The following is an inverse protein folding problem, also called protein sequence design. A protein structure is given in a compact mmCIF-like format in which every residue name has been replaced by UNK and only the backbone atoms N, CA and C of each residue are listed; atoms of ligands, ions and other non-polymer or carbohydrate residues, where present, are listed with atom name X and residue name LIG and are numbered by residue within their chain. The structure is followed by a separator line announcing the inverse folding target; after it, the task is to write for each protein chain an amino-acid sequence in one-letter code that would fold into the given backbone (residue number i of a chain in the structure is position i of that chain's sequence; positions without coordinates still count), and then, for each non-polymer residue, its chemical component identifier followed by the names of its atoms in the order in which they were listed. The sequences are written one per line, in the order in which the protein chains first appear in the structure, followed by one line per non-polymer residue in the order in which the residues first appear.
data_IF_326832081663
#
_entry.id   IF_326832081663
#
_cell.length_a   1.000
_cell.length_b   1.000
_cell.length_c   1.000
_cell.angle_alpha   90.00
_cell.angle_beta   90.00
_cell.angle_gamma   90.00
#
_symmetry.space_group_name_H-M   'P 1'
#
loop_
_entity.id
_entity.type
_entity.pdbx_description
1 polymer ?
#
# COMPACT_ATOMS: atom_id res chain seq x y z
N UNK A 1 31.58 -7.04 -18.48
CA UNK A 1 32.89 -7.93 -18.33
C UNK A 1 32.16 -9.31 -16.63
N UNK A 2 32.59 -8.59 -15.51
CA UNK A 2 32.13 -9.48 -14.42
C UNK A 2 30.89 -9.20 -14.01
N UNK A 3 30.28 -8.09 -14.15
CA UNK A 3 28.67 -8.15 -13.96
C UNK A 3 27.86 -8.81 -14.53
N UNK A 4 28.57 -9.04 -15.90
CA UNK A 4 27.53 -9.51 -17.16
C UNK A 4 28.10 -11.25 -17.12
N UNK A 5 29.40 -11.45 -16.49
CA UNK A 5 29.53 -13.27 -15.82
C UNK A 5 28.78 -13.52 -15.18
N UNK A 6 28.38 -12.33 -13.63
CA UNK A 6 27.41 -13.04 -12.89
C UNK A 6 25.84 -13.18 -13.43
N UNK A 7 25.61 -12.38 -13.85
CA UNK A 7 23.70 -12.41 -14.68
C UNK A 7 24.02 -13.60 -15.16
N UNK A 8 24.95 -14.06 -15.94
CA UNK A 8 24.75 -15.27 -17.01
C UNK A 8 25.14 -16.51 -16.54
N UNK A 9 25.64 -16.34 -15.53
CA UNK A 9 26.17 -17.81 -14.83
C UNK A 9 25.55 -17.91 -13.59
N UNK A 10 25.08 -17.11 -12.37
CA UNK A 10 24.42 -16.99 -10.96
C UNK A 10 23.45 -16.79 -11.10
N UNK A 11 22.49 -15.90 -11.96
CA UNK A 11 21.20 -15.37 -11.33
C UNK A 11 20.22 -15.50 -12.86
N UNK A 12 21.00 -16.04 -13.91
CA UNK A 12 20.66 -16.63 -14.98
C UNK A 12 19.80 -18.23 -14.50
N UNK A 13 20.72 -18.66 -13.51
CA UNK A 13 20.20 -20.09 -12.93
C UNK A 13 18.61 -19.51 -12.42
N UNK A 14 17.96 -20.33 -13.43
CA UNK A 14 16.66 -19.95 -13.27
C UNK A 14 15.74 -20.67 -11.67
N UNK A 15 16.76 -21.55 -10.85
CA UNK A 15 16.88 -22.15 -9.77
C UNK A 15 16.75 -20.94 -8.99
N UNK A 16 18.10 -20.86 -8.97
CA UNK A 16 19.05 -19.31 -7.79
C UNK A 16 17.76 -17.95 -7.99
N UNK A 17 17.43 -17.39 -9.55
CA UNK A 17 16.65 -16.39 -9.51
C UNK A 17 15.65 -16.96 -8.88
N UNK A 18 14.74 -17.92 -8.93
CA UNK A 18 13.41 -17.83 -8.44
C UNK A 18 13.39 -17.85 -6.93
N UNK A 19 14.69 -18.50 -6.31
CA UNK A 19 14.59 -18.15 -4.85
C UNK A 19 15.30 -17.29 -4.01
N UNK A 20 15.95 -16.16 -4.84
CA UNK A 20 16.14 -14.98 -4.32
C UNK A 20 14.91 -14.16 -4.51
N UNK A 21 14.41 -14.26 -5.69
CA UNK A 21 13.18 -13.31 -5.51
C UNK A 21 12.27 -13.80 -4.84
N UNK A 22 11.89 -14.97 -4.27
CA UNK A 22 10.95 -15.25 -3.37
C UNK A 22 11.34 -15.61 -1.80
N UNK A 23 12.36 -15.66 -1.47
CA UNK A 23 13.05 -15.14 -0.37
C UNK A 23 12.83 -13.90 -0.18
N UNK A 24 13.42 -12.89 -1.36
CA UNK A 24 13.33 -10.96 -1.13
C UNK A 24 11.66 -10.59 -0.72
N UNK A 25 10.77 -11.55 -1.65
CA UNK A 25 9.21 -11.01 -1.29
C UNK A 25 8.81 -11.82 -0.05
N UNK A 26 9.58 -12.79 0.44
CA UNK A 26 8.83 -12.99 1.89
C UNK A 26 9.15 -12.43 3.14
N UNK A 27 10.67 -11.76 3.12
CA UNK A 27 11.20 -10.93 3.74
C UNK A 27 10.56 -9.85 3.71
N UNK A 28 10.25 -9.01 2.76
CA UNK A 28 9.12 -8.06 2.77
C UNK A 28 7.74 -8.40 3.55
N UNK A 29 7.16 -9.38 3.29
CA UNK A 29 5.94 -10.06 3.91
C UNK A 29 5.88 -10.25 5.30
N UNK A 30 7.27 -10.36 5.80
CA UNK A 30 7.04 -10.53 7.48
C UNK A 30 7.00 -9.04 7.61
N UNK A 31 8.13 -8.44 6.91
CA UNK A 31 7.83 -7.10 7.59
C UNK A 31 6.64 -6.26 7.60
N UNK A 32 6.13 -6.54 6.73
CA UNK A 32 4.62 -6.09 6.23
C UNK A 32 4.00 -6.21 8.16
N UNK A 33 4.06 -8.12 8.28
CA UNK A 33 3.18 -8.22 9.26
C UNK A 33 4.14 -8.04 10.69
N UNK A 34 4.82 -6.88 10.78
CA UNK A 34 5.97 -6.77 12.00
C UNK A 34 6.39 -7.14 12.41
N UNK A 35 7.24 -8.34 11.42
CA UNK A 35 9.16 -8.88 11.70
C UNK A 35 9.89 -8.04 11.68
N UNK A 36 10.26 -7.60 12.54
CA UNK A 36 11.97 -7.49 12.43
C UNK A 36 12.77 -8.41 11.54
N UNK A 37 13.38 -7.93 10.01
CA UNK A 37 14.24 -7.92 9.06
C UNK A 37 15.48 -7.62 8.86
N UNK A 38 16.29 -8.02 8.16
CA UNK A 38 17.57 -7.74 7.64
C UNK A 38 17.45 -7.15 6.74
N UNK A 39 17.30 -5.33 7.16
CA UNK A 39 16.75 -4.52 5.72
C UNK A 39 17.90 -4.04 4.56
N UNK A 40 19.35 -4.27 5.34
CA UNK A 40 20.80 -3.65 4.65
C UNK A 40 21.06 -5.41 3.49
N UNK A 41 20.60 -6.43 3.79
CA UNK A 41 20.71 -7.13 3.07
C UNK A 41 19.49 -7.37 1.73
N UNK A 42 18.24 -6.85 2.40
CA UNK A 42 17.27 -6.39 1.43
C UNK A 42 18.25 -5.49 0.27
N UNK A 43 18.57 -4.36 0.88
CA UNK A 43 19.01 -3.28 0.40
C UNK A 43 19.94 -3.70 -0.86
N UNK A 44 21.13 -4.30 -0.52
CA UNK A 44 21.84 -5.17 -1.04
C UNK A 44 21.81 -6.02 -2.26
N UNK A 45 20.69 -7.06 -2.43
CA UNK A 45 20.24 -7.85 -2.79
C UNK A 45 19.40 -7.18 -4.32
N UNK A 46 18.91 -6.02 -3.77
CA UNK A 46 17.58 -5.30 -4.63
C UNK A 46 18.44 -4.12 -5.52
N UNK A 47 19.63 -3.91 -5.54
CA UNK A 47 20.48 -2.87 -5.31
C UNK A 47 21.66 -4.26 -6.54
N UNK A 48 21.83 -5.24 -6.26
CA UNK A 48 22.12 -6.17 -6.97
C UNK A 48 21.53 -6.28 -8.55
N UNK A 49 20.24 -6.38 -8.21
CA UNK A 49 18.92 -6.65 -9.20
C UNK A 49 18.99 -5.57 -9.93
N UNK A 50 18.96 -3.94 -10.00
CA UNK A 50 19.49 -3.15 -10.46
C UNK A 50 20.25 -2.93 -11.27
N UNK A 51 21.72 -2.98 -10.60
CA UNK A 51 22.96 -3.21 -11.10
C UNK A 51 23.11 -4.39 -12.59
N UNK A 52 22.09 -5.59 -11.90
CA UNK A 52 21.92 -6.99 -13.65
C UNK A 52 20.79 -6.12 -14.30
N UNK A 53 20.50 -5.15 -14.57
CA UNK A 53 19.11 -4.76 -15.16
C UNK A 53 18.17 -6.10 -15.23
N UNK A 54 17.56 -6.37 -13.90
CA UNK A 54 16.65 -7.74 -14.21
C UNK A 54 15.63 -7.36 -12.75
N UNK A 55 15.72 -5.83 -12.29
CA UNK A 55 14.83 -5.46 -11.03
C UNK A 55 13.54 -5.98 -11.80
N UNK A 56 13.07 -4.58 -13.01
CA UNK A 56 12.21 -4.66 -13.44
C UNK A 56 11.34 -6.21 -13.65
N UNK A 57 11.76 -6.70 -14.46
CA UNK A 57 11.28 -7.92 -14.99
C UNK A 57 11.29 -8.76 -14.18
N UNK A 58 12.32 -9.35 -13.18
CA UNK A 58 12.28 -10.04 -12.10
C UNK A 58 11.56 -9.92 -11.18
N UNK A 59 11.93 -8.89 -10.47
CA UNK A 59 11.09 -8.17 -8.89
C UNK A 59 9.77 -7.62 -9.05
N UNK A 60 10.06 -6.82 -9.71
CA UNK A 60 9.24 -5.60 -9.35
C UNK A 60 7.30 -6.07 -9.48
N UNK A 61 7.58 -6.40 -10.74
CA UNK A 61 6.78 -6.81 -11.65
C UNK A 61 5.73 -7.76 -10.12
N UNK A 62 6.35 -9.36 -9.65
CA UNK A 62 5.98 -9.79 -9.31
C UNK A 62 5.18 -8.86 -7.30
N UNK A 63 6.47 -8.21 -7.22
CA UNK A 63 6.30 -7.64 -5.34
C UNK A 63 5.09 -6.69 -5.82
N UNK A 64 4.54 -6.27 -6.76
CA UNK A 64 3.56 -5.22 -7.23
C UNK A 64 2.21 -6.66 -7.22
N UNK A 65 2.31 -7.59 -7.60
CA UNK A 65 0.92 -8.48 -7.59
C UNK A 65 0.78 -9.07 -5.94
N UNK A 66 1.82 -9.02 -5.39
CA UNK A 66 1.87 -9.81 -4.40
C UNK A 66 1.09 -9.00 -3.04
N UNK A 67 1.85 -7.73 -3.74
CA UNK A 67 1.21 -6.51 -2.71
C UNK A 67 0.14 -6.04 -2.96
N UNK A 68 -0.42 -6.60 -4.26
CA UNK A 68 -1.68 -5.86 -4.71
C UNK A 68 -2.80 -7.05 -3.68
N UNK A 69 -2.43 -8.35 -3.88
CA UNK A 69 -3.04 -9.29 -3.09
C UNK A 69 -3.18 -8.87 -2.10
N UNK A 70 -2.13 -8.79 -1.15
CA UNK A 70 -2.28 -8.59 0.32
C UNK A 70 -2.98 -7.38 0.66
N UNK A 71 -2.65 -5.97 -0.02
CA UNK A 71 -3.76 -5.12 0.43
C UNK A 71 -5.08 -5.12 0.23
N UNK A 72 -5.32 -5.84 -0.61
CA UNK A 72 -7.38 -6.60 -1.21
C UNK A 72 -7.38 -7.08 -0.40
N UNK A 73 -6.54 -7.93 0.43
CA UNK A 73 -7.39 -8.72 1.55
C UNK A 73 -7.46 -8.27 2.73
N UNK A 74 -6.23 -7.43 3.08
CA UNK A 74 -6.05 -6.56 4.32
C UNK A 74 -7.31 -5.46 4.82
N UNK A 75 -7.87 -4.54 3.31
CA UNK A 75 -8.61 -4.17 2.85
C UNK A 75 -9.86 -4.48 3.25
N UNK A 76 -10.67 -5.47 2.46
CA UNK A 76 -11.71 -6.15 2.87
C UNK A 76 -12.00 -6.92 4.50
N UNK A 77 -11.09 -7.14 4.69
CA UNK A 77 -11.05 -7.86 6.23
C UNK A 77 -10.93 -6.60 7.24
N UNK A 78 -10.02 -5.67 7.20
CA UNK A 78 -10.11 -4.05 8.37
C UNK A 78 -11.18 -3.42 8.06
N UNK A 79 -11.68 -3.00 6.93
CA UNK A 79 -13.00 -2.68 6.97
C UNK A 79 -14.36 -3.33 7.58
N UNK A 80 -14.41 -4.59 7.70
CA UNK A 80 -15.09 -5.21 8.67
C UNK A 80 -14.96 -5.32 10.09
N UNK A 81 -13.79 -5.55 10.46
CA UNK A 81 -13.39 -5.51 11.65
C UNK A 81 -13.32 -4.29 12.63
N UNK A 82 -12.51 -3.91 11.79
CA UNK A 82 -12.25 -1.94 12.38
C UNK A 82 -13.40 -1.10 12.26
N UNK A 83 -13.62 -0.22 13.11
CA UNK A 83 -14.18 1.00 12.98
C UNK A 83 -13.36 1.93 12.03
N UNK A 84 -14.06 3.15 11.15
CA UNK A 84 -13.85 3.81 10.77
C UNK A 84 -12.66 4.68 11.28
N UNK A 85 -12.59 5.59 11.91
CA UNK A 85 -11.62 6.14 12.52
C UNK A 85 -9.97 5.29 12.53
N UNK A 86 -10.29 3.91 13.24
CA UNK A 86 -9.33 2.94 13.39
C UNK A 86 -8.57 2.76 12.17
N UNK A 87 -9.75 2.34 11.34
CA UNK A 87 -9.52 1.99 9.65
C UNK A 87 -8.21 2.47 9.09
N UNK A 88 -9.25 4.28 8.84
CA UNK A 88 -8.08 5.48 8.07
C UNK A 88 -6.80 5.61 9.15
N UNK A 89 -6.96 5.67 9.76
CA UNK A 89 -5.04 6.03 10.79
C UNK A 89 -4.31 4.77 10.45
N UNK A 90 -4.66 3.35 10.18
CA UNK A 90 -4.07 2.22 9.69
C UNK A 90 -4.19 2.73 8.20
N UNK A 91 -4.68 2.68 7.38
CA UNK A 91 -4.45 3.07 5.75
C UNK A 91 -3.30 4.08 5.96
N UNK A 92 -3.15 5.51 6.64
CA UNK A 92 -2.38 6.18 7.38
C UNK A 92 -0.80 5.61 7.22
N UNK A 93 -1.05 4.90 8.38
CA UNK A 93 0.68 4.01 8.83
C UNK A 93 0.93 3.22 7.43
N UNK A 94 -0.35 2.61 6.70
CA UNK A 94 0.33 1.43 5.83
C UNK A 94 1.13 2.08 4.54
N UNK A 95 0.48 3.56 4.59
CA UNK A 95 0.90 4.48 3.29
C UNK A 95 2.68 5.21 3.93
N UNK A 96 2.41 5.27 5.31
CA UNK A 96 4.12 5.86 5.69
C UNK A 96 5.42 4.82 5.94
N UNK A 97 4.62 3.47 6.18
CA UNK A 97 5.33 1.75 5.47
C UNK A 97 6.01 2.12 4.51
N UNK A 98 4.85 2.02 3.40
CA UNK A 98 5.57 1.59 2.43
C UNK A 98 6.51 2.78 1.64
N UNK A 99 6.20 4.34 2.16
CA UNK A 99 7.17 5.36 1.38
C UNK A 99 8.33 4.62 2.07
N UNK A 100 8.47 4.73 3.67
CA UNK A 100 9.91 4.26 4.38
C UNK A 100 10.44 2.71 3.49
N UNK A 101 9.58 1.75 2.96
CA UNK A 101 10.28 0.96 2.38
C UNK A 101 11.21 1.23 0.54
N UNK A 102 10.65 2.23 0.36
CA UNK A 102 11.13 2.53 -0.67
C UNK A 102 12.20 3.08 -0.42
N UNK A 103 12.25 4.53 0.27
CA UNK A 103 13.55 5.20 0.77
C UNK A 103 14.39 3.96 1.08
N UNK A 104 14.29 3.30 1.73
CA UNK A 104 14.88 2.29 3.00
C UNK A 104 15.78 0.78 1.54
N UNK A 105 15.08 0.67 0.84
CA UNK A 105 15.65 -0.84 0.16
C UNK A 105 14.88 -1.12 -1.69
N UNK A 106 14.28 -0.66 -1.86
CA UNK A 106 13.33 -0.27 -2.81
C UNK A 106 14.10 0.71 -4.08
N UNK A 107 13.93 0.19 -5.18
CA UNK A 107 14.40 1.02 -6.31
C UNK A 107 12.91 2.48 -6.38
N UNK A 108 13.81 3.47 -6.70
CA UNK A 108 13.03 4.55 -6.87
C UNK A 108 11.94 4.71 -7.52
N UNK A 109 11.73 4.10 -8.62
CA UNK A 109 10.93 3.59 -9.78
C UNK A 109 9.40 3.04 -9.22
N UNK A 110 9.93 2.17 -8.64
CA UNK A 110 8.70 1.56 -7.68
C UNK A 110 7.42 2.41 -6.93
N UNK A 111 8.05 3.62 -6.38
CA UNK A 111 7.19 4.52 -5.38
C UNK A 111 6.00 4.40 -5.90
N UNK A 112 6.17 5.20 -7.48
CA UNK A 112 4.48 5.33 -8.19
C UNK A 112 3.61 4.34 -7.90
N UNK A 113 4.24 3.27 -8.62
CA UNK A 113 3.10 1.91 -8.61
C UNK A 113 2.86 1.34 -7.36
N UNK A 114 3.60 1.29 -6.25
CA UNK A 114 3.72 1.05 -5.03
C UNK A 114 2.14 1.41 -4.57
N UNK A 115 2.30 2.88 -4.37
CA UNK A 115 1.20 3.62 -3.45
C UNK A 115 -0.22 3.72 -3.94
N UNK A 116 0.01 3.68 -5.61
CA UNK A 116 -1.31 3.77 -6.33
C UNK A 116 -1.53 2.37 -5.87
N UNK A 117 -0.91 1.33 -5.79
CA UNK A 117 -1.97 0.11 -5.45
C UNK A 117 -2.48 0.34 -4.26
N UNK A 118 -1.77 0.65 -3.23
CA UNK A 118 -2.06 0.53 -2.01
C UNK A 118 -3.17 1.58 -1.39
N UNK A 119 -3.28 2.87 -2.30
CA UNK A 119 -4.26 3.95 -2.42
C UNK A 119 -5.58 3.01 -3.12
N UNK A 120 -5.45 2.45 -4.25
CA UNK A 120 -6.42 1.65 -4.70
C UNK A 120 -7.09 0.49 -3.76
N UNK A 121 -6.67 -0.08 -3.16
CA UNK A 121 -7.05 -1.52 -2.52
C UNK A 121 -7.15 -1.37 -1.13
N UNK A 122 -6.43 0.29 -0.47
CA UNK A 122 -6.94 0.28 1.04
C UNK A 122 -8.32 1.81 0.93
N UNK A 123 -8.41 2.65 0.02
CA UNK A 123 -9.33 3.14 0.15
C UNK A 123 -10.16 3.51 -1.32
N UNK A 124 -9.54 3.18 -2.56
CA UNK A 124 -10.58 3.18 -3.64
C UNK A 124 -11.06 2.11 -3.71
N UNK A 125 -10.91 0.83 -3.75
CA UNK A 125 -12.14 -0.02 -3.41
C UNK A 125 -13.23 0.06 -2.12
N UNK A 126 -12.73 0.90 -1.18
CA UNK A 126 -13.90 1.06 0.07
C UNK A 126 -14.71 2.79 0.51
N UNK A 127 -14.27 3.79 -0.75
CA UNK A 127 -14.61 5.16 -0.56
C UNK A 127 -16.45 4.76 -0.35
N UNK A 128 -16.90 4.17 -0.46
CA UNK A 128 -18.51 4.30 -0.67
C UNK A 128 -18.94 3.46 0.56
N UNK A 129 -18.18 2.49 0.98
CA UNK A 129 -18.47 1.72 2.39
C UNK A 129 -18.05 2.64 3.29
N UNK A 130 -16.63 3.28 3.35
CA UNK A 130 -16.10 3.86 4.63
C UNK A 130 -17.08 4.74 4.92
N UNK A 131 -17.64 5.73 3.87
CA UNK A 131 -19.02 6.57 4.12
C UNK A 131 -20.01 6.14 4.84
N UNK A 132 -20.53 5.55 4.20
CA UNK A 132 -22.12 4.46 4.57
C UNK A 132 -21.47 3.57 5.91
N UNK A 133 -20.49 3.80 6.08
CA UNK A 133 -20.55 3.23 7.79
C UNK A 133 -20.29 3.97 8.98
N UNK A 134 -19.14 5.17 8.65
CA UNK A 134 -19.01 5.90 9.14
C UNK A 134 -18.56 7.52 9.67
N UNK A 135 -19.55 8.21 7.74
CA UNK A 135 -19.32 9.66 8.04
C UNK A 135 -20.23 10.23 9.11
N UNK A 136 -21.53 9.96 9.31
CA UNK A 136 -22.76 10.49 10.06
C UNK A 136 -21.95 10.37 11.66
N UNK A 137 -21.71 8.96 11.85
CA UNK A 137 -20.84 9.52 13.45
C UNK A 137 -19.97 10.37 13.59
N UNK A 138 -18.72 10.25 12.50
CA UNK A 138 -17.80 11.39 12.80
C UNK A 138 -18.26 12.85 12.89
N UNK A 139 -19.43 13.09 11.83
CA UNK A 139 -20.18 14.68 12.16
C UNK A 139 -20.54 14.91 13.62
N UNK A 140 -21.59 13.73 13.54
CA UNK A 140 -22.80 13.26 15.04
C UNK A 140 -21.61 14.42 16.42
N UNK A 141 -20.61 13.07 16.32
CA UNK A 141 -19.62 13.67 17.42
C UNK A 141 -18.47 14.48 17.15
N UNK A 142 -18.68 15.22 16.29
CA UNK A 142 -17.93 16.81 15.72
C UNK A 142 -16.28 16.21 15.78
N UNK A 143 -15.74 14.66 15.08
CA UNK A 143 -14.61 14.51 15.13
C UNK A 143 -13.47 14.77 14.40
N UNK A 144 -13.23 16.25 14.56
CA UNK A 144 -12.12 16.98 13.41
C UNK A 144 -11.24 16.24 12.94
N UNK A 145 -10.43 15.67 14.22
CA UNK A 145 -9.23 14.98 13.41
C UNK A 145 -9.50 14.16 12.44
N UNK A 146 -10.42 12.78 12.80
CA UNK A 146 -10.85 12.27 11.59
C UNK A 146 -11.62 12.33 10.29
N UNK A 147 -12.31 13.46 10.63
CA UNK A 147 -12.74 14.35 9.39
C UNK A 147 -11.91 14.81 8.63
N UNK A 148 -10.86 15.33 9.48
CA UNK A 148 -9.57 15.68 8.22
C UNK A 148 -8.60 14.11 7.96
N UNK A 149 -8.31 13.32 8.45
CA UNK A 149 -7.61 12.66 7.96
C UNK A 149 -8.38 11.95 6.90
N UNK A 150 -9.91 11.67 6.99
CA UNK A 150 -10.51 11.30 6.02
C UNK A 150 -10.32 12.46 4.33
N UNK A 151 -10.41 13.80 4.80
CA UNK A 151 -10.80 13.94 3.13
C UNK A 151 -9.16 13.68 3.04
N UNK A 152 -8.28 14.18 3.91
CA UNK A 152 -6.76 14.09 3.01
C UNK A 152 -6.37 12.59 2.69
N UNK A 153 -6.88 11.20 2.80
CA UNK A 153 -6.72 10.28 2.07
C UNK A 153 -7.57 10.14 0.66
N UNK A 154 -9.07 10.53 1.43
CA UNK A 154 -10.18 10.82 0.05
C UNK A 154 -9.42 11.38 -1.02
N UNK A 155 -8.59 12.54 -0.65
CA UNK A 155 -8.09 13.65 -2.06
C UNK A 155 -7.11 12.90 -2.39
N UNK A 156 -6.08 11.61 -2.48
CA UNK A 156 -5.25 11.01 -3.00
C UNK A 156 -6.12 9.83 -3.83
N UNK A 157 -7.03 9.49 -4.08
CA UNK A 157 -7.73 8.54 -4.92
C UNK A 157 -8.64 9.54 -6.23
N UNK A 158 -8.50 8.90 -7.18
CA UNK A 158 -10.13 9.52 -8.23
C UNK A 158 -10.75 9.39 -7.96
N UNK A 159 -12.20 10.64 -7.79
CA UNK A 159 -13.15 10.34 -7.28
C UNK A 159 -13.54 10.80 -5.91
N UNK A 160 -12.43 10.66 -5.55
CA UNK A 160 -12.96 10.28 -3.42
C UNK A 160 -13.67 11.60 -2.89
N UNK A 161 -13.26 12.95 -3.32
CA UNK A 161 -13.74 14.02 -3.05
C UNK A 161 -15.11 13.96 -3.17
N UNK A 162 -15.05 13.96 -4.85
CA UNK A 162 -16.64 14.13 -5.37
C UNK A 162 -17.84 12.98 -4.06
N UNK A 163 -17.15 11.82 -3.87
CA UNK A 163 -18.26 10.85 -3.82
C UNK A 163 -18.17 11.56 -1.95
N UNK A 164 -17.48 11.72 -1.30
CA UNK A 164 -17.49 12.18 -0.07
C UNK A 164 -18.38 13.79 -0.15
N UNK A 165 -18.19 14.18 -1.26
CA UNK A 165 -19.16 16.00 -0.92
C UNK A 165 -20.46 15.28 -1.69
N UNK A 166 -21.01 14.06 -1.70
CA UNK A 166 -22.27 13.76 -2.40
C UNK A 166 -23.01 12.81 -0.71
N UNK A 167 -22.31 11.90 -0.13
CA UNK A 167 -22.57 12.04 1.57
C UNK A 167 -22.39 13.36 2.43
N UNK A 168 -21.85 14.08 2.00
CA UNK A 168 -21.93 15.21 2.82
C UNK A 168 -22.94 15.71 2.67
N UNK A 169 -23.77 16.41 1.48
CA UNK A 169 -24.79 16.96 0.93
C UNK A 169 -26.02 16.47 1.70
N UNK A 170 -25.87 14.75 1.56
CA UNK A 170 -26.85 13.89 2.26
C UNK A 170 -27.36 14.24 3.23
N UNK A 171 -26.00 14.07 4.13
CA UNK A 171 -26.00 13.79 5.52
C UNK A 171 -26.99 15.48 6.42
N UNK A 172 -26.47 16.51 5.73
CA UNK A 172 -26.74 18.13 5.94
C UNK A 172 -28.29 17.89 5.63
N UNK A 173 -28.74 17.54 4.16
CA UNK A 173 -30.19 17.22 4.23
C UNK A 173 -31.04 16.70 4.95
N UNK A 174 -30.91 15.81 5.41
CA UNK A 174 -31.52 14.93 6.49
C UNK A 174 -31.81 15.22 7.91
N UNK A 175 -30.13 16.14 8.58
CA UNK A 175 -30.44 16.71 9.34
C UNK A 175 -31.11 18.16 9.49
N UNK A 176 -31.35 19.11 8.53
CA UNK A 176 -32.21 19.98 8.28
C UNK A 176 -33.75 19.35 8.18
N UNK A 177 -33.84 18.51 7.47
CA UNK A 177 -35.47 17.92 7.77
C UNK A 177 -35.94 17.33 9.02
N UNK A 178 -35.15 16.89 10.46
CA UNK A 178 -35.66 16.31 11.73
C UNK A 178 -35.84 17.66 12.34
#
# INVERSE_FOLDING_TARGET
MGLELFRTHIISDQKVQNKTIDGILLLIERERNGEAIDRSLLRSLLSMLSDLQIYQESFEHRFLEETNRLYAAEGQRLMQEREVPEYLHHVNKRLEEEADRVITYLDQSTQKPLIATVEKQLLGEHLTTTLQKGLNHLLDENRIQDLSLLYQLFSRVRGGVQVLLQHWIEYIKVDIMS
#
